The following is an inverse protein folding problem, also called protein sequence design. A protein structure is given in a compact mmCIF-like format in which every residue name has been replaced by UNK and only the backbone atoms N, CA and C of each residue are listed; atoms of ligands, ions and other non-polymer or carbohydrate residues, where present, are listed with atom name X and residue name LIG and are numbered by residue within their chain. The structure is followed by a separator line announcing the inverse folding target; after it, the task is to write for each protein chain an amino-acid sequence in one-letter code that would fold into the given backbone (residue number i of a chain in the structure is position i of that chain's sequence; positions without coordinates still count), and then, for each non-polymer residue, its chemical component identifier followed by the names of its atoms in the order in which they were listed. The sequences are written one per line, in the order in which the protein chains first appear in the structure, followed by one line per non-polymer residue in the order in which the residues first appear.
data_IF_820430531774
#
_entry.id   IF_820430531774
#
_cell.length_a   1.000
_cell.length_b   1.000
_cell.length_c   1.000
_cell.angle_alpha   90.00
_cell.angle_beta   90.00
_cell.angle_gamma   90.00
#
_symmetry.space_group_name_H-M   'P 1'
#
loop_
_entity.id
_entity.type
_entity.pdbx_description
1 polymer ?
#
# COMPACT_ATOMS: atom_id res chain seq x y z
N UNK A 1 -0.87 9.87 13.70
CA UNK A 1 -0.89 8.99 12.30
C UNK A 1 -1.26 10.06 10.99
N UNK A 2 -0.54 9.60 9.90
CA UNK A 2 -0.83 10.96 8.63
C UNK A 2 -1.89 10.12 7.85
N UNK A 3 -2.02 8.31 7.74
CA UNK A 3 -2.53 8.15 6.27
C UNK A 3 -2.71 6.95 7.40
N UNK A 4 -4.00 5.85 6.36
CA UNK A 4 -3.75 4.04 6.70
C UNK A 4 -3.39 3.70 5.22
N UNK A 5 -2.90 2.28 5.50
CA UNK A 5 -2.12 1.63 4.46
C UNK A 5 -3.08 -0.18 4.12
N UNK A 6 -3.12 -0.18 3.39
CA UNK A 6 -4.23 -1.86 3.54
C UNK A 6 -3.90 -2.44 2.01
N UNK A 7 -3.41 -3.75 2.25
CA UNK A 7 -3.18 -4.60 0.71
C UNK A 7 -4.25 -5.89 0.41
N UNK A 8 -4.55 -5.15 -0.83
CA UNK A 8 -6.10 -6.17 -1.22
C UNK A 8 -4.87 -7.40 -2.10
N UNK A 9 -5.62 -8.70 -2.05
CA UNK A 9 -5.33 -10.31 -3.02
C UNK A 9 -6.13 -9.47 -4.41
N UNK A 10 -4.91 -8.84 -4.95
CA UNK A 10 -5.67 -9.18 -6.14
C UNK A 10 -6.29 -9.95 -7.61
N UNK A 11 -5.27 -11.46 -7.04
CA UNK A 11 -6.19 -12.80 -7.41
C UNK A 11 -7.64 -12.97 -7.10
N UNK A 12 -7.89 -12.88 -6.05
CA UNK A 12 -9.14 -12.89 -5.28
C UNK A 12 -10.11 -12.02 -5.30
N UNK A 13 -9.45 -10.36 -5.28
CA UNK A 13 -10.93 -9.25 -4.82
C UNK A 13 -10.55 -7.99 -5.47
N UNK A 14 -11.50 -7.46 -6.79
CA UNK A 14 -11.20 -6.24 -7.33
C UNK A 14 -10.66 -5.22 -6.31
N UNK A 15 -10.53 -4.89 -5.59
CA UNK A 15 -11.15 -4.06 -4.45
C UNK A 15 -11.96 -2.89 -4.18
N UNK A 16 -12.84 -3.27 -5.13
CA UNK A 16 -13.94 -2.23 -5.50
C UNK A 16 -14.76 -1.34 -3.77
N UNK A 17 -14.89 -2.45 -2.74
CA UNK A 17 -15.06 -1.24 -1.06
C UNK A 17 -14.36 -0.52 -1.40
N UNK A 18 -12.70 -0.69 -1.52
CA UNK A 18 -12.07 0.41 -1.22
C UNK A 18 -11.78 1.84 -1.82
N UNK A 19 -11.65 1.44 -3.21
CA UNK A 19 -12.24 2.73 -4.15
C UNK A 19 -13.56 3.24 -3.78
N UNK A 20 -14.72 2.69 -3.76
CA UNK A 20 -15.92 3.11 -3.29
C UNK A 20 -16.29 3.84 -2.31
N UNK A 21 -15.25 3.72 -1.04
CA UNK A 21 -15.10 4.43 -0.03
C UNK A 21 -13.65 5.14 -0.05
N UNK A 22 -13.52 6.08 -1.22
CA UNK A 22 -12.04 7.08 -1.40
C UNK A 22 -11.01 6.60 -0.96
N UNK A 23 -11.09 5.10 -1.25
CA UNK A 23 -8.94 4.61 -0.82
C UNK A 23 -8.67 4.94 -2.39
N UNK A 24 -7.46 5.75 -2.59
CA UNK A 24 -6.54 5.48 -3.49
C UNK A 24 -5.94 3.98 -3.56
N UNK A 25 -5.58 3.93 -4.91
CA UNK A 25 -4.80 2.73 -5.53
C UNK A 25 -3.68 3.65 -5.98
N UNK A 26 -2.68 2.74 -4.98
CA UNK A 26 -1.16 3.62 -5.36
C UNK A 26 0.40 2.21 -6.00
N UNK A 27 -0.43 1.58 -6.56
CA UNK A 27 0.50 0.36 -7.19
C UNK A 27 0.27 -1.03 -6.35
N UNK A 28 1.37 -1.78 -6.78
CA UNK A 28 1.10 -3.22 -6.08
C UNK A 28 2.57 -3.75 -5.47
N UNK A 29 2.19 -4.61 -4.57
CA UNK A 29 3.96 -4.66 -4.22
C UNK A 29 4.65 -5.80 -5.22
N UNK A 30 5.70 -6.13 -4.65
CA UNK A 30 6.89 -7.07 -5.86
C UNK A 30 6.24 -8.83 -5.52
N UNK A 31 5.49 -8.84 -4.94
CA UNK A 31 4.80 -10.59 -4.83
C UNK A 31 5.62 -11.45 -3.98
N UNK A 32 6.50 -10.79 -2.83
CA UNK A 32 7.75 -11.34 -1.74
C UNK A 32 7.18 -11.18 -0.28
N UNK A 33 7.73 -12.03 0.58
CA UNK A 33 6.99 -11.67 2.40
C UNK A 33 8.30 -11.07 2.63
N UNK A 34 7.82 -10.89 3.74
CA UNK A 34 8.83 -9.75 4.53
C UNK A 34 10.22 -10.77 4.27
N UNK A 35 9.98 -12.15 5.00
CA UNK A 35 10.96 -13.03 5.28
C UNK A 35 12.05 -13.78 4.08
N UNK A 36 11.49 -13.59 2.69
CA UNK A 36 12.15 -13.75 1.63
C UNK A 36 13.36 -12.96 1.64
N UNK A 37 14.40 -13.48 2.01
CA UNK A 37 15.39 -12.86 1.98
C UNK A 37 16.64 -13.05 0.93
N UNK A 38 16.27 -14.28 0.10
CA UNK A 38 17.12 -15.02 -1.12
C UNK A 38 16.15 -14.43 -2.44
N UNK A 39 14.79 -13.38 -1.89
CA UNK A 39 14.36 -13.40 -3.16
C UNK A 39 13.67 -14.23 -4.07
N UNK A 40 13.58 -15.42 -3.45
CA UNK A 40 13.23 -17.23 -4.34
C UNK A 40 11.74 -16.93 -4.31
N UNK A 41 10.61 -15.97 -3.76
CA UNK A 41 9.36 -15.77 -3.47
C UNK A 41 8.62 -14.60 -4.33
N UNK A 42 9.45 -14.04 -5.51
CA UNK A 42 9.46 -12.94 -6.02
C UNK A 42 7.97 -13.05 -7.07
N UNK A 43 6.83 -12.09 -7.28
CA UNK A 43 5.85 -12.86 -7.99
C UNK A 43 5.01 -13.25 -7.69
N UNK A 44 5.45 -13.87 -6.33
CA UNK A 44 4.09 -15.15 -5.73
C UNK A 44 3.00 -14.71 -5.14
N UNK A 45 2.87 -13.33 -4.34
CA UNK A 45 1.90 -12.88 -3.51
C UNK A 45 1.62 -11.39 -4.04
N UNK A 46 1.35 -11.25 -4.97
CA UNK A 46 1.22 -9.58 -5.47
C UNK A 46 -0.01 -9.23 -4.81
N UNK A 47 0.22 -8.14 -3.80
CA UNK A 47 -1.18 -7.48 -3.52
C UNK A 47 -1.40 -5.97 -4.14
N UNK A 48 -2.05 -5.67 -4.36
CA UNK A 48 -2.88 -4.55 -4.36
C UNK A 48 -2.61 -3.04 -3.18
N UNK A 49 -1.87 -2.34 -3.36
CA UNK A 49 -1.66 -1.12 -1.97
C UNK A 49 -2.84 0.17 -2.24
N UNK A 50 -3.14 0.03 -1.00
CA UNK A 50 -4.79 1.21 -1.14
C UNK A 50 -4.09 1.40 0.08
N UNK A 51 -4.03 3.36 -0.41
CA UNK A 51 -3.81 4.24 0.77
C UNK A 51 -4.97 5.36 1.13
N UNK A 52 -5.60 5.61 2.22
CA UNK A 52 -6.51 6.80 3.05
C UNK A 52 -5.60 7.92 3.96
N UNK A 53 -5.66 8.45 2.92
CA UNK A 53 -4.69 9.77 3.81
C UNK A 53 -6.23 10.40 4.64
N UNK A 54 -5.40 10.84 6.03
CA UNK A 54 -6.24 10.78 7.33
C UNK A 54 -5.95 12.63 7.31
N UNK A 55 -5.18 12.80 6.77
CA UNK A 55 -4.82 14.53 6.88
C UNK A 55 -4.67 14.64 5.36
N UNK A 56 -5.21 16.29 4.81
CA UNK A 56 -4.82 16.82 3.32
C UNK A 56 -3.77 16.96 3.01
N UNK A 57 -2.50 16.54 3.49
CA UNK A 57 -0.77 17.00 3.05
C UNK A 57 -0.22 15.41 3.41
N UNK A 58 -0.98 14.48 3.88
CA UNK A 58 -0.21 13.74 4.15
C UNK A 58 1.18 13.48 3.51
N UNK A 59 0.98 13.00 2.19
CA UNK A 59 2.12 13.25 1.40
C UNK A 59 3.49 13.97 1.87
N UNK A 60 3.01 15.38 1.33
CA UNK A 60 3.92 16.36 2.11
C UNK A 60 4.53 16.46 3.19
N UNK A 61 3.84 15.53 4.54
CA UNK A 61 4.38 15.74 6.09
C UNK A 61 5.14 14.52 5.53
N UNK A 62 4.92 13.47 5.38
CA UNK A 62 5.35 11.96 5.06
C UNK A 62 6.66 12.56 4.35
N UNK A 63 7.13 13.07 3.37
CA UNK A 63 8.52 13.34 2.45
C UNK A 63 8.98 14.59 3.53
N UNK A 64 8.36 15.42 3.84
CA UNK A 64 9.26 16.31 5.19
C UNK A 64 10.15 15.60 5.67
N UNK A 65 11.48 15.34 5.99
CA UNK A 65 12.38 14.73 6.65
C UNK A 65 12.04 15.00 8.13
N UNK A 66 12.65 14.70 9.11
CA UNK A 66 11.96 15.53 10.25
C UNK A 66 12.50 16.55 10.97
N UNK A 67 11.80 17.37 11.53
CA UNK A 67 12.20 18.35 11.84
C UNK A 67 13.21 18.40 12.31
N UNK A 68 14.61 19.05 12.63
CA UNK A 68 15.53 18.77 13.32
C UNK A 68 14.90 19.20 15.05
#
# INVERSE_FOLDING_TARGET
PLLLETLVDASRFRGTCYRAANWIYVGQTTGRGRMDREHKAHGQVIKDIYLYPLVSDAKQRLCSGPTR
#
